data_IF_417169730665
#
_entry.id   IF_417169730665
#
_cell.length_a   1.000
_cell.length_b   1.000
_cell.length_c   1.000
_cell.angle_alpha   90.00
_cell.angle_beta   90.00
_cell.angle_gamma   90.00
#
_symmetry.space_group_name_H-M   'P 1'
#
loop_
_entity.id
_entity.type
_entity.pdbx_description
1 polymer ?
#
# COMPACT_ATOMS: atom_id res chain seq x y z
N UNK A 1 -14.60 -24.77 -19.86
CA UNK A 1 -13.56 -23.77 -19.47
C UNK A 1 -12.97 -22.73 -20.32
N UNK A 2 -13.50 -21.48 -19.85
CA UNK A 2 -13.58 -20.35 -20.39
C UNK A 2 -12.20 -19.72 -20.12
N UNK A 3 -11.32 -19.14 -21.28
CA UNK A 3 -10.17 -18.67 -21.19
C UNK A 3 -10.35 -17.70 -19.85
N UNK A 4 -9.38 -17.69 -19.13
CA UNK A 4 -9.50 -16.68 -18.24
C UNK A 4 -8.68 -15.48 -19.31
N UNK A 5 -9.04 -14.33 -18.91
CA UNK A 5 -8.74 -13.11 -19.81
C UNK A 5 -6.76 -12.54 -19.39
N UNK A 6 -6.29 -12.30 -20.42
CA UNK A 6 -4.64 -12.28 -19.57
C UNK A 6 -4.81 -10.57 -19.33
N UNK A 7 -3.62 -10.04 -18.30
CA UNK A 7 -3.35 -8.83 -17.48
C UNK A 7 -3.49 -7.86 -18.77
N UNK A 8 -2.56 -8.59 -20.49
CA UNK A 8 -2.56 -7.38 -21.25
C UNK A 8 -4.15 -7.11 -22.23
N UNK A 9 -5.08 -8.07 -22.14
CA UNK A 9 -6.85 -8.43 -22.89
C UNK A 9 -7.10 -7.46 -21.64
N UNK A 10 -7.09 -7.61 -20.05
CA UNK A 10 -7.96 -6.68 -19.29
C UNK A 10 -7.64 -5.23 -19.60
N UNK A 11 -6.15 -4.90 -19.33
CA UNK A 11 -5.78 -3.32 -20.04
C UNK A 11 -6.12 -2.84 -21.10
N UNK A 12 -6.38 -3.74 -22.35
CA UNK A 12 -6.21 -3.26 -23.47
C UNK A 12 -8.22 -3.53 -23.68
N UNK A 13 -9.06 -4.63 -23.02
CA UNK A 13 -10.71 -4.92 -23.31
C UNK A 13 -11.54 -3.93 -22.42
N UNK A 14 -11.01 -3.60 -21.53
CA UNK A 14 -11.65 -2.41 -20.82
C UNK A 14 -11.82 -1.28 -22.00
N UNK A 15 -13.02 -1.27 -22.28
CA UNK A 15 -13.91 -1.01 -23.76
C UNK A 15 -12.93 0.04 -23.83
N UNK A 16 -12.59 0.71 -25.16
CA UNK A 16 -11.76 1.59 -25.56
C UNK A 16 -12.13 2.92 -25.48
N UNK A 17 -11.52 3.29 -24.11
CA UNK A 17 -12.83 4.75 -23.59
C UNK A 17 -11.25 5.27 -22.47
N UNK A 18 -9.87 5.83 -23.38
CA UNK A 18 -9.77 6.77 -22.76
C UNK A 18 -9.64 7.01 -21.35
N UNK A 19 -9.74 5.82 -19.91
CA UNK A 19 -10.06 6.21 -18.68
C UNK A 19 -8.47 5.92 -18.06
N UNK A 20 -8.03 4.57 -18.37
CA UNK A 20 -6.53 4.33 -17.52
C UNK A 20 -5.50 5.22 -18.65
N UNK A 21 -5.00 6.12 -18.17
CA UNK A 21 -3.45 6.75 -18.81
C UNK A 21 -2.97 7.05 -18.08
N UNK A 22 -1.62 7.60 -18.53
CA UNK A 22 -0.37 7.84 -17.88
C UNK A 22 0.38 8.26 -18.16
N UNK A 23 1.55 9.45 -17.42
CA UNK A 23 2.04 11.18 -17.40
C UNK A 23 3.26 10.70 -18.49
N UNK A 24 3.40 11.45 -19.49
CA UNK A 24 5.08 12.26 -20.18
C UNK A 24 5.29 13.53 -19.87
N UNK A 25 5.97 13.88 -19.68
CA UNK A 25 6.74 15.43 -19.84
C UNK A 25 6.66 15.73 -20.92
N UNK A 26 5.83 17.09 -20.68
CA UNK A 26 5.51 17.86 -22.32
C UNK A 26 6.45 18.91 -22.13
N UNK A 27 7.10 19.90 -21.67
CA UNK A 27 8.19 20.92 -21.26
C UNK A 27 8.80 20.29 -22.10
N UNK A 28 8.73 21.10 -23.46
CA UNK A 28 10.18 21.68 -24.41
C UNK A 28 10.02 23.04 -24.47
N UNK A 29 10.69 23.48 -23.29
CA UNK A 29 10.93 25.07 -23.82
C UNK A 29 12.02 25.56 -25.36
N UNK A 30 11.43 25.81 -25.86
CA UNK A 30 12.14 26.19 -26.95
C UNK A 30 12.22 27.60 -27.51
N UNK A 31 13.23 28.40 -27.08
CA UNK A 31 13.66 29.51 -27.08
C UNK A 31 15.63 30.16 -27.12
N UNK A 32 16.08 28.58 -26.27
CA UNK A 32 17.46 28.55 -26.61
C UNK A 32 18.16 27.51 -26.68
N UNK A 33 18.32 27.15 -28.08
CA UNK A 33 19.44 26.49 -28.48
C UNK A 33 20.56 26.98 -29.38
N UNK A 34 22.03 26.87 -28.97
CA UNK A 34 22.53 27.22 -29.54
C UNK A 34 23.73 26.47 -29.55
N UNK A 35 24.39 25.38 -28.64
CA UNK A 35 24.98 24.18 -28.87
C UNK A 35 24.97 22.94 -28.28
N UNK A 36 25.65 22.04 -28.35
CA UNK A 36 25.30 20.78 -28.61
C UNK A 36 25.34 20.32 -26.92
N UNK A 37 25.68 21.20 -26.03
CA UNK A 37 25.27 21.10 -24.50
C UNK A 37 24.52 20.92 -23.75
N UNK A 38 23.13 21.46 -24.42
CA UNK A 38 21.86 21.83 -23.72
C UNK A 38 21.61 20.55 -23.87
N UNK A 39 21.53 19.35 -24.56
CA UNK A 39 21.25 18.01 -24.66
C UNK A 39 21.35 17.51 -22.92
N UNK A 40 22.12 18.00 -22.37
CA UNK A 40 22.79 17.20 -21.08
C UNK A 40 21.50 18.29 -20.06
N UNK A 41 21.15 19.42 -19.74
CA UNK A 41 20.29 19.70 -18.84
C UNK A 41 19.27 18.89 -18.48
N UNK A 42 19.43 19.10 -17.32
CA UNK A 42 18.20 18.61 -16.42
C UNK A 42 16.71 19.27 -16.54
N UNK A 43 15.67 18.80 -16.89
CA UNK A 43 14.50 19.53 -17.01
C UNK A 43 14.14 19.38 -15.56
N UNK A 44 12.77 20.97 -15.26
CA UNK A 44 12.13 20.22 -13.80
C UNK A 44 11.46 18.91 -13.79
N UNK A 45 11.67 18.36 -14.09
CA UNK A 45 10.53 17.26 -13.78
C UNK A 45 11.96 15.78 -13.52
N UNK A 46 13.30 16.01 -13.74
CA UNK A 46 14.41 16.00 -13.32
C UNK A 46 15.06 15.08 -14.12
N UNK A 47 14.29 15.11 -15.46
CA UNK A 47 14.81 13.64 -16.67
C UNK A 47 15.88 15.02 -17.93
N UNK A 48 17.06 14.22 -18.53
CA UNK A 48 17.68 15.20 -18.93
C UNK A 48 16.50 15.46 -20.09
N UNK A 49 16.94 16.73 -20.67
CA UNK A 49 15.98 16.76 -22.31
C UNK A 49 15.88 16.23 -22.82
N UNK A 50 17.04 15.64 -23.57
CA UNK A 50 17.16 14.64 -24.56
C UNK A 50 16.58 12.99 -24.52
N UNK A 51 15.85 13.09 -23.17
CA UNK A 51 15.18 11.46 -22.78
C UNK A 51 13.69 12.21 -22.91
N UNK A 52 13.26 13.46 -23.09
CA UNK A 52 11.50 13.43 -23.85
C UNK A 52 11.24 12.92 -25.08
N UNK A 53 9.76 12.90 -24.76
CA UNK A 53 9.51 12.38 -26.43
C UNK A 53 7.82 12.41 -25.85
N UNK A 54 7.04 13.15 -27.04
CA UNK A 54 5.56 13.38 -27.39
C UNK A 54 5.19 12.46 -27.08
N UNK A 55 5.25 10.97 -28.31
CA UNK A 55 5.38 10.16 -28.49
C UNK A 55 5.37 8.70 -27.14
N UNK A 56 6.16 9.07 -26.21
CA UNK A 56 6.45 8.35 -25.74
C UNK A 56 7.85 7.47 -25.76
N UNK A 57 8.42 7.68 -26.28
CA UNK A 57 9.93 7.10 -27.11
C UNK A 57 10.85 7.69 -26.62
N UNK A 58 11.80 7.38 -26.15
CA UNK A 58 12.59 8.97 -25.30
C UNK A 58 13.66 8.80 -26.93
N UNK A 59 13.88 9.99 -27.46
CA UNK A 59 14.50 10.67 -27.85
C UNK A 59 16.15 9.88 -28.18
N UNK A 60 16.80 9.57 -27.70
CA UNK A 60 18.08 9.04 -27.38
C UNK A 60 17.79 8.01 -28.52
N UNK A 61 16.71 7.16 -28.53
CA UNK A 61 16.88 6.30 -29.19
C UNK A 61 16.74 6.35 -30.64
N UNK A 62 17.08 7.71 -31.17
CA UNK A 62 16.61 7.69 -32.62
C UNK A 62 17.93 8.59 -33.15
N UNK A 63 19.15 8.48 -32.39
CA UNK A 63 20.22 9.16 -32.78
C UNK A 63 20.93 8.06 -33.89
N UNK A 64 20.43 6.95 -34.23
CA UNK A 64 21.36 6.20 -35.33
C UNK A 64 20.05 5.97 -36.53
N UNK A 65 19.03 6.78 -36.33
CA UNK A 65 18.31 6.48 -37.89
C UNK A 65 17.77 8.00 -38.38
N UNK A 66 18.53 8.65 -39.07
CA UNK A 66 18.02 9.93 -40.05
C UNK A 66 17.26 10.72 -39.41
N UNK A 67 17.66 12.03 -39.16
CA UNK A 67 16.88 12.96 -39.13
C UNK A 67 15.31 13.38 -38.59
N UNK A 68 15.11 12.74 -37.36
CA UNK A 68 13.74 12.57 -36.93
C UNK A 68 13.44 13.98 -36.74
N UNK A 69 12.31 14.92 -37.35
CA UNK A 69 12.22 16.31 -37.41
C UNK A 69 11.61 16.03 -36.12
N UNK A 70 12.04 16.94 -34.52
CA UNK A 70 11.83 17.52 -33.43
C UNK A 70 10.53 18.64 -33.54
N UNK A 71 9.25 17.54 -33.63
CA UNK A 71 8.05 18.59 -33.05
C UNK A 71 8.16 19.51 -32.05
N UNK A 72 7.57 20.67 -32.33
CA UNK A 72 7.55 21.25 -30.89
C UNK A 72 6.20 21.22 -30.36
N UNK A 73 6.29 21.25 -29.66
CA UNK A 73 5.12 20.59 -28.32
C UNK A 73 3.83 21.94 -28.90
N UNK A 74 2.28 21.72 -28.67
CA UNK A 74 1.75 22.78 -29.44
C UNK A 74 1.87 23.90 -28.10
N UNK A 75 1.41 25.42 -29.04
CA UNK A 75 1.85 26.56 -27.77
C UNK A 75 1.31 26.93 -26.82
N UNK A 76 -0.38 26.26 -26.74
CA UNK A 76 -0.74 25.80 -25.43
C UNK A 76 -0.51 25.11 -23.92
N UNK A 77 1.01 24.15 -24.44
CA UNK A 77 1.67 23.29 -22.87
C UNK A 77 2.42 24.43 -22.54
N UNK A 78 2.61 25.65 -22.43
CA UNK A 78 3.16 26.98 -21.95
C UNK A 78 3.38 26.84 -20.11
N UNK A 79 1.85 26.03 -19.66
CA UNK A 79 1.99 26.57 -18.26
C UNK A 79 1.94 25.02 -17.75
N UNK A 80 1.79 23.86 -18.38
CA UNK A 80 1.51 22.77 -17.72
C UNK A 80 3.20 21.87 -17.93
N UNK A 81 3.51 21.15 -16.82
CA UNK A 81 4.39 20.15 -17.34
C UNK A 81 4.62 18.83 -17.70
N UNK A 82 3.68 18.28 -18.00
CA UNK A 82 3.32 17.11 -18.11
C UNK A 82 1.75 16.88 -18.53
N UNK A 83 1.73 16.02 -19.98
CA UNK A 83 0.18 15.59 -20.37
C UNK A 83 -0.07 14.23 -20.15
N UNK A 84 -1.74 13.67 -20.47
CA UNK A 84 -1.57 12.37 -20.32
C UNK A 84 -1.93 11.78 -21.52
N UNK A 85 -0.95 10.69 -21.93
CA UNK A 85 -1.29 9.70 -23.23
C UNK A 85 -1.86 8.25 -22.69
N UNK A 86 -1.97 7.99 -23.58
CA UNK A 86 -2.16 6.23 -23.85
C UNK A 86 -1.44 5.51 -23.05
N UNK A 87 -1.65 4.21 -22.21
CA UNK A 87 -0.76 3.42 -21.09
C UNK A 87 0.16 2.88 -22.31
N UNK A 88 1.83 3.20 -22.06
CA UNK A 88 3.00 3.21 -22.55
C UNK A 88 3.70 1.91 -21.92
N UNK A 89 3.63 1.22 -20.48
CA UNK A 89 4.49 0.62 -19.93
C UNK A 89 3.68 0.20 -18.78
N UNK A 90 3.18 -1.28 -18.90
CA UNK A 90 2.90 -2.42 -18.65
C UNK A 90 3.77 -4.07 -18.70
N UNK A 91 3.05 -4.47 -18.17
CA UNK A 91 3.77 -6.35 -18.12
C UNK A 91 3.71 -7.15 -17.23
N UNK A 92 4.80 -7.79 -17.30
CA UNK A 92 5.16 -9.01 -15.89
C UNK A 92 6.38 -9.51 -15.66
N UNK A 93 6.77 -9.20 -14.49
CA UNK A 93 8.41 -9.26 -13.99
C UNK A 93 8.28 -11.29 -13.86
N UNK A 94 9.31 -11.78 -14.03
CA UNK A 94 9.52 -13.07 -13.35
C UNK A 94 9.75 -13.29 -12.11
N UNK A 95 9.19 -14.34 -11.47
CA UNK A 95 10.08 -14.84 -9.97
C UNK A 95 10.13 -15.96 -10.19
N UNK A 96 11.73 -16.91 -9.50
CA UNK A 96 11.66 -18.09 -9.91
C UNK A 96 11.03 -18.86 -11.13
N UNK A 97 11.39 -18.24 -11.94
CA UNK A 97 10.94 -18.68 -13.35
C UNK A 97 9.79 -18.87 -13.78
N UNK A 98 9.22 -18.68 -13.06
CA UNK A 98 7.54 -17.95 -12.86
C UNK A 98 6.88 -16.77 -13.17
N UNK A 99 6.07 -16.23 -14.00
CA UNK A 99 5.34 -14.96 -13.67
C UNK A 99 5.18 -14.27 -12.32
N UNK A 100 5.60 -13.59 -12.09
CA UNK A 100 5.93 -12.97 -10.53
C UNK A 100 4.49 -11.48 -10.74
N UNK A 101 5.18 -10.50 -10.32
CA UNK A 101 4.43 -9.20 -10.25
C UNK A 101 4.64 -8.26 -11.60
N UNK A 102 3.22 -8.61 -11.45
CA UNK A 102 2.60 -7.68 -12.75
C UNK A 102 2.12 -6.10 -12.88
N UNK A 103 2.51 -5.39 -13.51
CA UNK A 103 3.47 -3.97 -13.53
C UNK A 103 2.18 -3.16 -14.41
N UNK A 104 1.51 -1.88 -14.13
CA UNK A 104 1.01 -0.73 -15.03
C UNK A 104 1.45 0.24 -14.69
N UNK A 105 1.98 1.11 -15.64
CA UNK A 105 2.17 2.65 -14.91
C UNK A 105 1.32 3.62 -15.56
N UNK A 106 0.62 4.37 -14.87
CA UNK A 106 -0.37 5.10 -14.49
C UNK A 106 -0.44 6.38 -14.37
N UNK A 107 -1.22 7.45 -14.92
CA UNK A 107 -0.94 9.26 -14.05
C UNK A 107 -1.79 8.63 -12.95
N UNK A 108 -1.00 9.79 -11.71
CA UNK A 108 -1.66 9.58 -10.33
C UNK A 108 -2.98 10.36 -10.09
N UNK A 109 -3.54 11.53 -10.95
CA UNK A 109 -4.31 11.72 -11.00
C UNK A 109 -5.83 11.06 -11.50
N UNK A 110 -5.42 9.63 -11.84
CA UNK A 110 -6.11 8.85 -12.31
C UNK A 110 -7.46 8.07 -10.77
N UNK A 111 -8.51 8.09 -11.11
CA UNK A 111 -9.80 7.72 -10.28
C UNK A 111 -9.58 6.24 -10.14
N UNK A 112 -9.51 6.06 -8.18
CA UNK A 112 -8.93 4.42 -8.23
C UNK A 112 -10.14 3.31 -8.91
N UNK A 113 -11.58 3.64 -9.17
CA UNK A 113 -12.42 2.84 -9.64
C UNK A 113 -11.75 1.89 -10.94
N UNK A 114 -11.51 2.04 -11.93
CA UNK A 114 -11.04 1.61 -12.69
C UNK A 114 -9.67 0.67 -12.50
N UNK A 115 -8.64 1.02 -11.74
CA UNK A 115 -8.04 0.22 -11.00
C UNK A 115 -8.28 -0.83 -10.47
N UNK A 116 -9.02 -0.42 -9.37
CA UNK A 116 -10.32 -1.35 -8.84
C UNK A 116 -10.60 -2.93 -9.47
N UNK A 117 -11.05 -2.22 -10.36
CA UNK A 117 -12.16 -3.09 -11.48
C UNK A 117 -11.40 -4.18 -12.45
N UNK A 118 -9.99 -3.24 -12.40
CA UNK A 118 -8.77 -4.56 -13.16
C UNK A 118 -7.91 -5.46 -12.10
N UNK A 119 -8.09 -4.96 -10.89
CA UNK A 119 -7.30 -5.70 -10.26
C UNK A 119 -8.12 -6.90 -9.41
N UNK A 120 -9.73 -6.60 -10.02
CA UNK A 120 -10.54 -7.77 -9.53
C UNK A 120 -10.88 -8.99 -10.22
N UNK A 121 -10.70 -8.24 -11.57
CA UNK A 121 -11.22 -8.60 -12.66
C UNK A 121 -9.75 -9.96 -13.03
N UNK A 122 -8.80 -9.22 -12.57
CA UNK A 122 -7.53 -10.52 -12.88
C UNK A 122 -7.33 -11.41 -11.45
N UNK A 123 -7.75 -11.04 -10.35
CA UNK A 123 -7.68 -12.00 -9.15
C UNK A 123 -9.46 -12.95 -9.64
N UNK A 124 -9.85 -13.12 -10.89
CA UNK A 124 -10.76 -13.96 -11.50
C UNK A 124 -12.52 -13.18 -10.51
N UNK A 125 -12.68 -12.15 -10.73
CA UNK A 125 -14.08 -11.41 -9.89
C UNK A 125 -14.19 -11.53 -8.60
N UNK A 126 -12.99 -12.11 -7.97
CA UNK A 126 -13.09 -12.18 -6.70
C UNK A 126 -12.41 -10.84 -5.68
N UNK A 127 -13.51 -10.12 -4.99
CA UNK A 127 -13.20 -8.69 -4.32
C UNK A 127 -12.70 -9.32 -3.19
N UNK A 128 -11.65 -8.40 -2.27
CA UNK A 128 -11.34 -8.88 -1.17
C UNK A 128 -11.88 -9.09 0.17
N UNK A 129 -12.05 -9.65 1.08
CA UNK A 129 -12.78 -9.57 2.53
C UNK A 129 -12.00 -8.59 3.14
N UNK A 130 -10.57 -8.53 3.29
CA UNK A 130 -9.78 -8.07 4.05
C UNK A 130 -8.80 -6.71 3.13
N UNK A 131 -8.43 -5.97 3.66
CA UNK A 131 -6.97 -5.11 3.31
C UNK A 131 -6.41 -5.24 4.20
N UNK A 132 -5.29 -5.61 4.18
CA UNK A 132 -3.86 -5.39 4.76
C UNK A 132 -2.74 -4.24 4.24
N UNK A 133 -3.12 -2.91 5.14
CA UNK A 133 -2.34 -1.57 4.30
C UNK A 133 -0.80 -1.91 5.50
N UNK A 134 0.26 -1.95 4.54
CA UNK A 134 1.56 -2.79 5.67
C UNK A 134 2.45 -0.64 5.12
N UNK A 135 2.98 -0.69 6.29
CA UNK A 135 3.09 0.69 6.35
C UNK A 135 4.63 0.30 6.92
N UNK A 136 5.74 1.01 6.69
CA UNK A 136 7.39 1.04 7.48
C UNK A 136 8.28 1.34 6.85
N UNK A 137 9.79 0.55 7.31
CA UNK A 137 10.93 1.25 6.91
C UNK A 137 10.74 1.16 5.38
N UNK A 138 11.04 2.47 5.39
CA UNK A 138 11.39 2.40 2.86
C UNK A 138 12.96 2.20 3.03
N UNK A 139 14.04 2.28 4.38
CA UNK A 139 15.04 1.74 3.65
C UNK A 139 15.25 0.14 4.77
N UNK A 140 16.18 -0.65 4.36
CA UNK A 140 16.52 -1.75 5.32
C UNK A 140 16.86 -1.38 7.16
N UNK A 141 15.66 -2.26 7.52
CA UNK A 141 16.04 -2.22 9.29
C UNK A 141 16.47 -3.09 9.32
N UNK A 142 16.54 -3.25 10.54
CA UNK A 142 16.86 -4.74 11.45
C UNK A 142 15.82 -4.71 12.62
N UNK A 143 15.03 -5.93 12.64
CA UNK A 143 14.20 -6.83 14.03
C UNK A 143 15.24 -8.26 14.40
N UNK A 144 14.77 -8.79 15.43
CA UNK A 144 14.85 -9.59 15.45
C UNK A 144 14.17 -11.08 14.52
N UNK A 145 14.89 -11.87 14.62
CA UNK A 145 14.44 -12.86 13.29
C UNK A 145 13.46 -13.66 14.26
N UNK A 146 13.18 -13.86 15.47
CA UNK A 146 12.04 -14.51 15.69
C UNK A 146 10.79 -13.23 15.28
N UNK A 147 10.84 -12.27 16.04
CA UNK A 147 9.82 -11.05 15.31
C UNK A 147 9.44 -11.46 14.13
N UNK A 148 10.57 -11.34 12.98
CA UNK A 148 10.36 -11.01 11.41
C UNK A 148 10.02 -11.70 10.98
N UNK A 149 10.37 -13.41 11.33
CA UNK A 149 9.96 -14.37 11.01
C UNK A 149 7.99 -14.34 11.53
N UNK A 150 7.70 -14.12 12.35
CA UNK A 150 6.06 -14.05 12.95
C UNK A 150 5.60 -12.72 12.40
N UNK A 151 6.07 -11.51 12.02
CA UNK A 151 5.36 -10.97 10.83
C UNK A 151 5.17 -11.62 9.58
N UNK A 152 5.92 -11.65 8.92
CA UNK A 152 6.14 -13.13 7.63
C UNK A 152 4.69 -13.71 8.01
N UNK A 153 5.02 -14.46 9.15
CA UNK A 153 3.74 -15.43 8.99
C UNK A 153 1.96 -15.19 9.23
N UNK A 154 2.34 -14.52 10.06
CA UNK A 154 0.59 -13.78 10.66
C UNK A 154 -0.01 -12.86 9.56
N UNK A 155 1.08 -11.86 8.67
CA UNK A 155 0.49 -11.52 7.80
C UNK A 155 0.16 -12.64 6.40
N UNK A 156 1.09 -13.34 6.03
CA UNK A 156 1.05 -14.34 5.18
C UNK A 156 -0.36 -15.40 5.18
N UNK A 157 -0.69 -15.68 6.76
CA UNK A 157 -1.62 -16.45 7.19
C UNK A 157 -2.55 -16.25 6.88
N UNK A 158 -2.76 -14.38 7.42
CA UNK A 158 -4.03 -13.92 7.84
C UNK A 158 -4.70 -14.06 5.99
N UNK A 159 -3.61 -13.74 4.82
CA UNK A 159 -4.15 -12.91 3.52
C UNK A 159 -4.28 -14.52 3.27
N UNK A 160 -3.31 -15.42 3.28
CA UNK A 160 -4.13 -16.86 2.46
C UNK A 160 -5.69 -17.34 2.92
N UNK A 161 -5.89 -17.01 3.77
CA UNK A 161 -6.93 -17.41 4.64
C UNK A 161 -8.34 -16.73 4.97
N UNK A 162 -8.19 -15.36 4.75
CA UNK A 162 -9.59 -14.62 4.63
C UNK A 162 -9.17 -13.48 3.11
N UNK A 163 -9.00 -14.55 2.10
CA UNK A 163 -9.03 -13.48 0.90
C UNK A 163 -8.46 -12.44 1.29
N UNK A 164 -7.98 -12.00 1.78
CA UNK A 164 -7.04 -10.58 1.85
C UNK A 164 -6.41 -10.15 0.54
N UNK A 165 -6.46 -8.66 0.41
CA UNK A 165 -5.04 -8.20 -0.22
C UNK A 165 -4.22 -7.31 0.70
N UNK A 166 -3.21 -7.66 0.35
CA UNK A 166 -1.87 -7.26 1.02
C UNK A 166 -1.31 -5.54 0.28
N UNK A 167 -1.37 -4.93 0.51
CA UNK A 167 -0.33 -3.39 0.14
C UNK A 167 0.45 -3.14 0.88
N UNK A 168 1.73 -2.91 -0.45
CA UNK A 168 2.89 -2.22 0.40
C UNK A 168 3.10 -0.66 -0.71
N UNK A 169 4.59 -0.49 -0.46
CA UNK A 169 5.19 0.60 -1.41
C UNK A 169 5.45 -0.45 -2.56
N UNK A 170 5.37 -2.13 -2.52
CA UNK A 170 6.16 -2.06 -3.99
C UNK A 170 7.25 -2.28 -4.27
N UNK A 171 8.79 -1.35 -3.55
CA UNK A 171 9.76 -1.30 -3.67
C UNK A 171 10.44 -2.69 -3.29
N UNK A 172 11.27 -3.37 -3.94
CA UNK A 172 12.43 -3.96 -3.11
C UNK A 172 13.10 -3.64 -2.17
N UNK A 173 12.70 -3.08 -1.20
CA UNK A 173 13.53 -2.57 0.14
C UNK A 173 12.81 -2.69 1.38
N UNK A 174 13.25 -2.69 2.60
CA UNK A 174 12.71 -2.74 3.52
C UNK A 174 11.60 -3.74 4.24
N UNK A 175 10.62 -3.02 4.49
CA UNK A 175 9.28 -4.14 4.69
C UNK A 175 8.34 -4.83 3.27
N UNK A 176 8.37 -3.58 2.19
CA UNK A 176 8.14 -4.36 1.14
C UNK A 176 8.81 -5.34 0.45
N UNK A 177 9.61 -5.65 0.78
CA UNK A 177 11.11 -6.65 0.50
C UNK A 177 10.69 -8.07 1.64
N UNK A 178 10.36 -7.70 2.89
CA UNK A 178 10.20 -8.17 3.93
C UNK A 178 8.91 -9.43 3.40
N UNK A 179 8.27 -8.72 3.00
CA UNK A 179 7.14 -9.72 2.72
C UNK A 179 6.80 -9.84 1.58
N UNK A 180 7.66 -9.38 0.30
CA UNK A 180 7.82 -10.53 -0.70
C UNK A 180 8.52 -11.78 -0.77
N UNK A 181 9.59 -12.06 -0.01
CA UNK A 181 10.21 -12.64 0.92
C UNK A 181 9.41 -13.52 1.19
N UNK A 182 8.35 -13.48 2.19
CA UNK A 182 7.86 -14.34 3.02
C UNK A 182 6.50 -15.01 2.13
N UNK A 183 6.00 -13.99 1.09
CA UNK A 183 5.13 -14.85 -0.13
C UNK A 183 6.03 -16.19 -1.43
N UNK A 184 7.16 -15.91 -1.64
CA UNK A 184 8.34 -16.60 -2.32
C UNK A 184 8.40 -17.41 -1.11
N UNK A 185 8.43 -17.34 -0.32
CA UNK A 185 8.53 -18.80 0.93
C UNK A 185 7.16 -19.52 0.82
N UNK A 186 5.80 -18.81 1.19
CA UNK A 186 4.72 -19.46 1.32
C UNK A 186 4.75 -20.39 -0.02
N UNK A 187 4.92 -19.34 -1.58
CA UNK A 187 4.40 -20.65 -2.49
C UNK A 187 5.32 -21.53 -2.97
N UNK A 188 6.66 -21.67 -2.18
CA UNK A 188 7.05 -22.46 -2.20
C UNK A 188 7.14 -23.64 -1.94
N UNK A 189 6.24 -23.60 -0.54
CA UNK A 189 6.33 -24.55 0.64
C UNK A 189 4.57 -24.91 0.15
N UNK A 190 3.50 -24.20 -0.76
CA UNK A 190 2.18 -24.61 -0.94
C UNK A 190 2.56 -24.90 -2.14
N UNK A 191 2.30 -25.96 -3.35
CA UNK A 191 2.47 -25.71 -4.65
C UNK A 191 1.27 -25.77 -5.42
N UNK A 192 0.37 -25.80 -4.63
CA UNK A 192 -0.96 -25.20 -4.50
C UNK A 192 -1.85 -24.05 -3.88
N UNK A 193 -1.21 -22.90 -3.78
CA UNK A 193 -1.06 -21.78 -2.78
C UNK A 193 -3.15 -21.05 -3.01
N UNK A 194 -2.86 -20.95 -1.96
CA UNK A 194 -4.39 -19.77 -2.00
C UNK A 194 -3.50 -18.67 -2.30
N UNK A 195 -4.15 -17.62 -2.98
CA UNK A 195 -3.97 -17.14 -4.57
C UNK A 195 -4.01 -15.60 -3.08
N UNK A 196 -2.96 -15.69 -3.29
CA UNK A 196 -2.52 -14.44 -1.84
C UNK A 196 -1.99 -13.14 -3.01
N UNK A 197 -2.60 -12.26 -2.88
CA UNK A 197 -3.16 -11.01 -3.66
C UNK A 197 -1.73 -9.67 -2.87
N UNK A 198 -1.14 -9.37 -3.61
CA UNK A 198 0.06 -8.60 -2.86
C UNK A 198 -0.07 -7.19 -3.82
N UNK A 199 -0.09 -5.89 -3.60
CA UNK A 199 -0.28 -4.70 -4.27
C UNK A 199 0.76 -4.05 -4.22
N UNK A 200 2.14 -3.51 -4.47
CA UNK A 200 2.98 -2.72 -4.88
C UNK A 200 1.93 -1.78 -5.17
N UNK A 201 2.18 -0.33 -4.38
CA UNK A 201 1.92 1.19 -5.12
C UNK A 201 3.14 1.82 -4.88
N UNK A 202 3.26 2.69 -5.79
CA UNK A 202 4.60 3.32 -5.76
C UNK A 202 4.81 4.39 -6.80
N UNK A 203 5.72 5.50 -6.50
CA UNK A 203 5.83 6.61 -7.64
C UNK A 203 6.79 5.72 -8.93
N UNK A 204 6.11 6.26 -9.80
CA UNK A 204 7.24 6.14 -11.16
C UNK A 204 8.39 6.48 -10.75
N UNK A 205 8.81 7.98 -10.63
CA UNK A 205 9.96 8.64 -10.38
C UNK A 205 10.75 8.03 -9.31
N UNK A 206 10.68 7.14 -8.49
CA UNK A 206 11.68 6.59 -7.96
C UNK A 206 11.88 5.48 -7.55
N UNK A 207 11.70 4.54 -8.93
CA UNK A 207 12.20 3.49 -8.98
C UNK A 207 13.37 3.65 -10.10
N UNK A 208 14.20 2.97 -9.78
CA UNK A 208 15.65 3.32 -10.38
C UNK A 208 16.05 2.85 -11.81
N UNK A 209 16.72 4.12 -12.48
CA UNK A 209 16.22 4.46 -13.70
C UNK A 209 16.52 2.85 -14.73
N UNK A 210 17.35 1.75 -14.33
CA UNK A 210 17.59 1.15 -14.87
C UNK A 210 16.87 -0.09 -15.33
N UNK A 211 15.60 -0.16 -14.31
CA UNK A 211 14.05 -0.94 -13.90
C UNK A 211 13.49 -0.10 -14.80
N UNK A 212 13.31 1.56 -14.74
CA UNK A 212 12.48 1.83 -16.03
C UNK A 212 12.84 1.86 -17.50
N UNK A 213 13.86 1.85 -17.60
CA UNK A 213 14.32 1.40 -18.66
C UNK A 213 14.04 0.20 -19.04
N UNK A 214 14.36 -1.24 -18.80
CA UNK A 214 13.41 -2.71 -18.48
C UNK A 214 12.12 -2.35 -19.28
N UNK A 215 11.21 -1.95 -18.08
CA UNK A 215 9.63 -1.82 -18.22
C UNK A 215 9.73 -1.17 -19.33
N UNK A 216 10.58 0.36 -20.59
CA UNK A 216 9.95 1.41 -21.52
C UNK A 216 10.26 0.20 -22.71
N UNK A 217 11.15 -0.91 -22.95
CA UNK A 217 11.69 -1.97 -24.10
C UNK A 217 10.42 -2.71 -24.38
N UNK A 218 9.29 -3.15 -23.64
CA UNK A 218 7.88 -3.97 -24.00
C UNK A 218 6.88 -3.70 -25.00
N UNK A 219 7.58 -3.04 -25.74
CA UNK A 219 6.56 -4.01 -27.21
C UNK A 219 7.14 -4.48 -28.52
N UNK A 220 6.99 -6.07 -28.80
CA UNK A 220 5.87 -6.00 -29.64
C UNK A 220 5.28 -7.72 -29.34
N UNK A 221 4.52 -7.68 -28.70
CA UNK A 221 3.36 -9.38 -29.05
C UNK A 221 4.79 -10.02 -27.58
N UNK A 222 4.59 -9.47 -26.39
CA UNK A 222 6.06 -9.71 -25.30
C UNK A 222 7.64 -10.48 -25.56
N UNK A 223 8.03 -9.08 -25.77
CA UNK A 223 9.28 -9.74 -25.19
C UNK A 223 9.71 -9.85 -23.63
N UNK A 224 10.23 -11.46 -23.87
CA UNK A 224 10.93 -12.41 -23.08
C UNK A 224 11.71 -11.36 -22.34
N UNK A 225 11.71 -10.75 -21.12
CA UNK A 225 12.77 -10.14 -20.56
C UNK A 225 13.48 -11.46 -19.76
N UNK A 226 14.18 -12.04 -20.86
CA UNK A 226 15.92 -12.15 -21.00
C UNK A 226 16.73 -11.63 -21.54
N UNK A 227 16.84 -10.17 -20.37
CA UNK A 227 18.10 -9.72 -19.92
C UNK A 227 18.22 -10.75 -19.02
N UNK A 228 19.50 -11.71 -19.28
CA UNK A 228 20.11 -12.79 -18.25
C UNK A 228 20.63 -11.55 -18.23
N UNK A 229 20.24 -10.75 -16.92
CA UNK A 229 21.37 -10.77 -15.90
C UNK A 229 20.22 -11.88 -14.76
N UNK A 230 21.12 -13.18 -15.07
CA UNK A 230 21.22 -13.37 -13.40
C UNK A 230 21.36 -12.21 -12.50
N UNK A 231 20.65 -11.93 -11.76
CA UNK A 231 21.06 -11.51 -10.38
C UNK A 231 21.56 -12.54 -9.96
N UNK A 232 23.21 -12.49 -10.16
CA UNK A 232 24.07 -12.56 -9.25
C UNK A 232 23.54 -12.48 -8.24
N UNK A 233 23.60 -13.37 -6.73
CA UNK A 233 23.34 -13.24 -5.97
C UNK A 233 24.31 -12.33 -5.02
N UNK A 234 25.24 -11.88 -5.96
CA UNK A 234 26.61 -10.73 -5.84
C UNK A 234 26.58 -9.54 -6.16
N UNK A 235 25.54 -8.99 -7.32
CA UNK A 235 25.78 -7.45 -7.89
C UNK A 235 24.71 -6.96 -6.70
N UNK A 236 25.07 -6.13 -5.87
CA UNK A 236 24.81 -4.91 -5.20
C UNK A 236 22.75 -5.14 -5.70
N UNK A 237 21.93 -5.17 -4.77
CA UNK A 237 20.71 -4.94 -4.51
C UNK A 237 20.33 -3.44 -4.15
N UNK A 238 20.40 -3.15 -5.88
CA UNK A 238 20.06 -2.04 -6.00
C UNK A 238 18.62 -1.24 -5.28
N UNK A 239 18.92 -0.39 -4.13
CA UNK A 239 18.20 0.59 -3.44
C UNK A 239 17.13 0.50 -4.70
N UNK A 240 15.80 0.65 -4.63
CA UNK A 240 14.38 0.86 -5.63
C UNK A 240 14.17 0.42 -6.76
N UNK A 241 14.18 -1.02 -6.97
CA UNK A 241 13.62 -1.39 -7.83
C UNK A 241 12.79 -2.10 -7.42
N UNK A 242 11.92 -2.62 -8.22
CA UNK A 242 10.34 -3.51 -7.91
C UNK A 242 10.38 -4.51 -7.47
N UNK A 243 9.48 -4.96 -6.57
CA UNK A 243 9.29 -6.22 -5.61
C UNK A 243 8.92 -7.55 -6.66
N UNK A 244 9.72 -8.37 -7.25
CA UNK A 244 9.25 -9.31 -7.71
C UNK A 244 8.21 -10.25 -7.54
N UNK A 245 8.46 -10.88 -6.03
CA UNK A 245 7.68 -11.27 -5.57
C UNK A 245 6.06 -11.63 -5.53
N UNK A 246 6.00 -9.74 -5.47
CA UNK A 246 4.37 -9.59 -5.62
C UNK A 246 3.58 -9.79 -6.18
N UNK A 247 2.23 -9.42 -6.48
CA UNK A 247 1.54 -9.82 -7.65
C UNK A 247 1.33 -8.97 -8.76
N UNK A 248 1.33 -7.61 -8.21
CA UNK A 248 1.12 -6.27 -8.75
C UNK A 248 1.46 -5.35 -8.48
N UNK A 249 2.16 -4.36 -8.79
CA UNK A 249 2.96 -3.04 -8.65
C UNK A 249 2.19 -2.37 -9.98
N UNK A 250 1.67 -1.32 -9.08
CA UNK A 250 1.15 -0.03 -9.83
C UNK A 250 1.78 1.30 -9.37
N UNK A 251 1.98 2.06 -10.59
CA UNK A 251 3.28 2.63 -10.71
C UNK A 251 2.67 4.52 -11.15
N UNK A 252 2.59 5.20 -10.22
CA UNK A 252 2.07 6.28 -10.25
C UNK A 252 2.73 7.61 -11.04
N UNK A 253 2.56 8.01 -11.77
CA UNK A 253 3.11 8.63 -12.39
C UNK A 253 2.69 10.35 -12.05
N UNK A 254 3.46 11.23 -11.89
CA UNK A 254 3.46 12.70 -12.01
C UNK A 254 4.00 13.88 -12.76
N UNK A 255 4.50 13.13 -13.44
CA UNK A 255 5.61 13.80 -14.15
C UNK A 255 7.09 13.73 -13.40
N UNK A 256 7.08 13.59 -12.47
CA UNK A 256 8.37 13.99 -11.78
C UNK A 256 9.23 12.70 -11.18
N UNK A 257 10.73 12.75 -11.25
CA UNK A 257 11.87 11.98 -10.66
C UNK A 257 11.59 11.81 -9.51
N UNK A 258 11.75 12.65 -8.51
CA UNK A 258 11.39 12.33 -6.97
C UNK A 258 10.36 12.82 -6.61
N UNK A 259 10.41 13.00 -5.38
CA UNK A 259 9.82 12.58 -3.80
C UNK A 259 9.08 11.21 -3.75
N UNK A 260 8.11 11.86 -3.01
CA UNK A 260 7.41 10.28 -2.89
C UNK A 260 5.67 10.11 -3.10
N UNK A 261 5.45 8.68 -2.99
CA UNK A 261 3.76 8.47 -3.19
C UNK A 261 3.37 9.11 -2.15
N UNK A 262 2.02 10.16 -2.21
CA UNK A 262 1.45 10.06 -1.43
C UNK A 262 0.51 9.09 -0.62
N UNK A 263 -0.21 9.12 0.72
CA UNK A 263 -0.96 8.27 0.78
C UNK A 263 -2.60 7.77 0.21
N UNK A 264 -2.76 8.99 -0.49
CA UNK A 264 -4.29 9.43 -0.93
C UNK A 264 -4.32 7.95 -1.73
N UNK A 265 -3.52 7.50 -2.47
CA UNK A 265 -3.61 6.52 -3.89
C UNK A 265 -3.78 5.24 -3.12
N UNK A 266 -3.31 4.71 -2.10
CA UNK A 266 -3.35 3.50 -1.52
C UNK A 266 -5.16 3.95 -0.31
N UNK A 267 -4.72 4.81 -0.07
CA UNK A 267 -6.88 5.22 0.27
C UNK A 267 -7.37 5.52 -0.22
N UNK A 268 -7.66 5.51 -1.72
CA UNK A 268 -8.37 5.81 -2.47
C UNK A 268 -8.79 4.06 -2.79
N UNK A 269 -7.97 3.33 -3.25
CA UNK A 269 -7.58 2.10 -3.28
C UNK A 269 -9.06 1.13 -2.13
N UNK A 270 -8.18 1.72 -0.50
CA UNK A 270 -8.66 1.12 0.17
C UNK A 270 -10.41 1.38 0.08
N UNK A 271 -10.61 2.45 0.09
CA UNK A 271 -11.68 3.17 0.10
C UNK A 271 -12.72 2.68 -1.13
N UNK A 272 -12.10 2.46 -2.53
CA UNK A 272 -13.00 1.62 -3.88
C UNK A 272 -13.54 0.01 -2.95
N UNK A 273 -12.43 -1.10 -2.28
CA UNK A 273 -13.06 -2.04 -1.78
C UNK A 273 -13.95 -1.92 -0.82
N UNK A 274 -13.62 -0.58 0.64
CA UNK A 274 -13.79 -1.03 1.67
C UNK A 274 -15.66 -0.42 1.83
N UNK A 275 -15.80 0.67 0.88
CA UNK A 275 -17.35 1.39 0.43
C UNK A 275 -17.85 0.59 -0.59
N UNK A 276 -17.51 -0.86 -1.01
CA UNK A 276 -18.75 -1.53 -2.06
C UNK A 276 -19.99 -2.20 -0.95
N UNK A 277 -21.05 -1.66 -1.61
CA UNK A 277 -22.37 -1.84 -1.14
C UNK A 277 -22.63 -3.15 -1.21
N UNK A 278 -22.23 -3.88 -2.32
CA UNK A 278 -22.34 -5.59 -2.38
C UNK A 278 -21.44 -6.39 -1.85
N UNK A 279 -20.71 -6.26 -1.32
CA UNK A 279 -19.13 -6.92 -0.94
C UNK A 279 -19.00 -5.90 0.38
N UNK A 280 -18.73 -6.19 1.58
CA UNK A 280 -18.36 -6.38 3.01
C UNK A 280 -16.63 -6.83 2.94
N UNK A 281 -16.08 -5.37 2.76
CA UNK A 281 -14.38 -5.58 3.18
C UNK A 281 -14.23 -4.66 4.49
N UNK A 282 -13.22 -5.16 4.68
CA UNK A 282 -12.54 -4.38 5.81
C UNK A 282 -11.03 -4.15 5.60
N UNK A 283 -10.69 -2.45 5.93
CA UNK A 283 -9.25 -2.18 5.64
C UNK A 283 -9.02 -2.16 7.49
N UNK A 284 -7.36 -2.72 7.54
CA UNK A 284 -6.48 -2.86 8.49
C UNK A 284 -5.38 -2.09 8.18
N UNK A 285 -4.52 -0.98 8.96
CA UNK A 285 -3.42 -0.73 8.81
C UNK A 285 -2.40 -0.58 9.46
N UNK A 286 -0.95 -1.67 9.55
CA UNK A 286 -0.43 -2.64 10.43
C UNK A 286 1.39 -1.72 9.88
N UNK A 287 1.59 -0.66 11.01
CA UNK A 287 2.61 -0.56 11.23
C UNK A 287 4.44 -1.07 11.38
N UNK A 288 5.12 -1.77 11.05
CA UNK A 288 6.39 -1.87 11.35
C UNK A 288 7.56 -0.95 10.97
N UNK A 289 8.17 -0.65 11.96
CA UNK A 289 9.09 0.39 12.08
C UNK A 289 8.49 2.08 12.35
N UNK A 290 8.10 2.38 10.81
CA UNK A 290 7.22 3.72 10.80
C UNK A 290 8.52 4.78 10.51
N UNK A 291 8.50 5.57 9.78
CA UNK A 291 9.36 6.60 9.79
C UNK A 291 8.49 7.99 9.83
N UNK A 292 8.86 8.96 10.10
CA UNK A 292 7.78 10.70 10.23
C UNK A 292 6.54 10.48 9.50
N UNK A 293 6.70 10.37 8.30
CA UNK A 293 5.93 10.50 7.01
C UNK A 293 4.73 9.69 7.35
N UNK A 294 4.82 8.69 8.64
CA UNK A 294 3.30 7.65 9.07
C UNK A 294 2.57 8.34 9.60
N UNK A 295 3.29 9.51 10.52
CA UNK A 295 1.81 10.13 11.59
C UNK A 295 0.78 10.52 10.52
N UNK A 296 1.28 11.37 9.23
CA UNK A 296 0.06 11.56 8.33
C UNK A 296 -0.80 10.44 8.07
N UNK A 297 -0.38 9.18 7.86
CA UNK A 297 -1.10 8.41 7.24
C UNK A 297 -2.13 7.89 8.82
N UNK A 298 -1.43 7.53 9.56
CA UNK A 298 -2.39 6.99 10.94
C UNK A 298 -3.46 8.07 11.39
N UNK A 299 -3.01 9.95 10.73
CA UNK A 299 -3.93 10.84 11.16
C UNK A 299 -5.06 10.45 10.41
N UNK A 300 -5.00 10.22 9.28
CA UNK A 300 -6.01 9.95 8.12
C UNK A 300 -6.67 8.76 8.24
N UNK A 301 -5.98 7.42 8.57
CA UNK A 301 -6.69 5.84 8.64
C UNK A 301 -7.50 6.52 10.03
N UNK A 302 -6.76 7.25 11.21
CA UNK A 302 -8.06 7.30 12.64
C UNK A 302 -9.47 8.16 12.31
N UNK A 303 -9.12 8.80 11.51
CA UNK A 303 -10.51 10.02 11.01
C UNK A 303 -11.29 9.05 10.53
N UNK A 304 -10.69 7.85 9.10
CA UNK A 304 -11.51 7.18 8.72
C UNK A 304 -12.35 6.06 9.03
N UNK A 305 -11.91 5.92 10.54
CA UNK A 305 -12.34 4.97 11.90
C UNK A 305 -11.49 3.80 11.26
N UNK A 306 -10.17 3.64 10.60
CA UNK A 306 -9.68 2.11 10.50
C UNK A 306 -8.73 1.92 11.31
N UNK A 307 -8.85 0.65 12.21
CA UNK A 307 -8.19 -0.01 13.24
C UNK A 307 -6.56 0.13 12.56
N UNK A 308 -5.76 0.36 13.94
CA UNK A 308 -4.40 0.17 13.16
C UNK A 308 -3.58 -0.30 14.43
N UNK A 309 -2.67 -1.57 13.84
CA UNK A 309 -2.15 -2.50 14.18
C UNK A 309 -0.51 -2.21 14.50
N UNK A 310 -0.20 -1.90 15.65
CA UNK A 310 1.62 -1.60 15.80
C UNK A 310 2.32 -2.91 16.60
N UNK A 311 3.29 -3.28 15.33
CA UNK A 311 3.96 -4.16 15.94
C UNK A 311 5.14 -3.47 16.85
N UNK A 312 5.21 -3.86 18.19
CA UNK A 312 6.19 -3.57 19.03
C UNK A 312 7.82 -4.62 18.75
N UNK A 313 8.53 -4.14 19.24
CA UNK A 313 10.47 -4.19 18.89
C UNK A 313 10.66 -4.47 17.35
N UNK A 314 10.07 -3.40 16.59
CA UNK A 314 9.79 -3.40 15.68
C UNK A 314 10.66 -2.00 14.84
N UNK A 315 10.68 -1.46 16.14
CA UNK A 315 11.92 0.14 15.96
C UNK A 315 10.98 1.02 15.63
N UNK A 316 11.61 2.53 15.78
CA UNK A 316 11.00 3.87 15.46
C UNK A 316 9.50 4.25 16.00
N UNK A 317 8.60 4.75 15.02
CA UNK A 317 7.77 4.89 15.39
C UNK A 317 6.53 4.13 16.27
N UNK A 318 6.81 2.46 15.55
CA UNK A 318 5.54 1.50 16.06
C UNK A 318 6.02 1.38 17.97
N UNK A 319 7.42 1.69 18.12
CA UNK A 319 7.85 1.20 19.40
C UNK A 319 7.35 2.38 20.07
N UNK A 320 7.31 3.61 19.89
CA UNK A 320 7.03 4.59 19.96
C UNK A 320 5.39 4.87 20.61
N UNK A 321 4.66 4.13 19.56
CA UNK A 321 2.90 4.25 20.44
C UNK A 321 2.88 3.17 20.96
N UNK A 322 3.72 1.95 20.70
CA UNK A 322 3.38 0.76 21.20
C UNK A 322 4.16 0.69 23.05
N UNK A 323 4.87 1.70 23.19
CA UNK A 323 5.32 2.36 24.45
C UNK A 323 4.36 3.05 25.36
N UNK A 324 3.62 4.30 24.60
CA UNK A 324 3.19 4.74 24.83
C UNK A 324 1.61 4.68 24.96
N UNK A 325 0.80 3.84 24.69
CA UNK A 325 0.06 2.79 24.35
C UNK A 325 -0.10 2.21 25.96
N UNK A 326 1.13 1.16 25.68
CA UNK A 326 1.17 0.53 27.07
C UNK A 326 1.06 1.35 28.54
N UNK A 327 1.91 2.47 28.30
CA UNK A 327 1.86 3.48 29.19
C UNK A 327 0.05 4.03 30.16
N UNK A 328 -0.36 3.84 28.81
CA UNK A 328 -1.87 4.12 29.14
C UNK A 328 -2.51 3.47 29.39
N UNK A 329 -2.59 2.00 29.41
CA UNK A 329 -3.30 1.40 29.37
C UNK A 329 -3.12 0.40 31.12
N UNK A 330 -1.70 0.63 31.42
CA UNK A 330 -1.63 0.24 33.10
C UNK A 330 -1.34 1.30 34.39
N UNK A 331 -2.41 2.64 33.82
CA UNK A 331 -3.15 3.88 34.27
C UNK A 331 -4.34 3.25 34.47
N UNK A 332 -4.04 2.66 36.01
CA UNK A 332 -5.52 2.52 36.76
C UNK A 332 -7.03 3.28 36.66
N UNK A 333 -6.90 4.32 35.91
CA UNK A 333 -7.83 5.36 36.63
C UNK A 333 -8.02 5.94 34.63
N UNK A 334 -9.71 5.61 34.74
CA UNK A 334 -10.42 6.20 33.32
C UNK A 334 -10.24 7.57 32.78
N UNK A 335 -9.66 8.48 33.38
CA UNK A 335 -9.29 9.66 33.26
C UNK A 335 -8.13 10.25 32.39
N UNK A 336 -8.98 10.52 31.05
CA UNK A 336 -7.94 11.53 30.26
C UNK A 336 -6.32 11.35 30.90
N UNK A 337 -5.71 10.03 29.60
CA UNK A 337 -4.60 10.11 29.52
C UNK A 337 -4.19 10.44 28.23
N UNK A 338 -4.19 11.90 27.50
CA UNK A 338 -2.57 12.29 26.45
C UNK A 338 -1.95 12.33 27.14
N UNK A 339 -0.95 11.87 26.53
CA UNK A 339 0.84 11.69 27.09
C UNK A 339 0.98 13.01 27.17
N UNK A 340 1.89 13.79 28.32
CA UNK A 340 2.41 14.86 28.00
C UNK A 340 3.39 15.15 27.22
N UNK A 341 3.81 16.42 26.77
CA UNK A 341 4.83 16.72 25.64
C UNK A 341 6.21 15.88 26.20
N UNK A 342 6.11 15.99 27.35
CA UNK A 342 7.64 15.39 27.87
C UNK A 342 7.62 13.91 27.94
N UNK A 343 6.85 13.39 27.99
CA UNK A 343 6.85 11.82 28.25
C UNK A 343 6.48 11.48 26.56
N UNK A 344 5.86 12.11 25.39
CA UNK A 344 6.33 11.74 24.25
C UNK A 344 7.35 11.99 23.52
N UNK A 345 8.43 13.00 24.27
CA UNK A 345 9.71 13.16 23.88
C UNK A 345 10.79 12.56 24.68
N UNK A 346 10.34 12.05 25.49
CA UNK A 346 11.21 10.74 25.77
C UNK A 346 11.05 9.45 25.00
N UNK A 347 9.94 8.96 24.48
CA UNK A 347 9.99 8.28 23.90
C UNK A 347 10.26 7.98 22.24
N UNK A 348 10.28 9.21 21.71
CA UNK A 348 10.66 9.81 20.57
C UNK A 348 12.18 9.55 20.30
N UNK A 349 13.02 10.21 21.72
CA UNK A 349 14.08 10.22 21.63
C UNK A 349 14.86 9.05 22.42
N UNK A 350 14.24 7.86 23.14
CA UNK A 350 14.66 6.64 23.09
C UNK A 350 14.48 6.02 21.73
N UNK A 351 13.36 5.77 20.93
CA UNK A 351 13.18 4.86 20.29
C UNK A 351 12.91 5.91 18.29
N UNK A 352 13.10 6.55 18.50
CA UNK A 352 13.40 7.52 17.75
C UNK A 352 14.17 8.65 17.52
N UNK A 353 15.48 8.57 17.41
CA UNK A 353 16.70 9.80 18.28
C UNK A 353 17.08 10.35 16.70
N UNK A 354 16.83 10.10 15.17
CA UNK A 354 17.01 10.52 14.35
C UNK A 354 16.67 11.68 14.19
N UNK A 355 15.45 12.31 15.03
CA UNK A 355 14.49 13.12 14.01
C UNK A 355 15.13 14.45 14.43
N UNK A 356 15.20 15.51 13.68
CA UNK A 356 15.33 16.99 13.93
C UNK A 356 14.42 17.09 14.81
N UNK A 357 14.71 18.57 15.30
CA UNK A 357 14.38 19.68 16.43
C UNK A 357 12.96 20.11 16.16
N UNK A 358 13.21 20.61 14.85
CA UNK A 358 11.71 21.07 13.92
C UNK A 358 10.55 19.85 13.66
N UNK A 359 11.27 18.85 13.57
CA UNK A 359 10.18 17.60 13.48
C UNK A 359 9.80 16.76 14.94
N UNK A 360 10.43 16.78 15.79
CA UNK A 360 9.92 16.48 17.01
C UNK A 360 8.97 17.51 17.96
N UNK A 361 8.80 18.52 17.42
CA UNK A 361 7.41 19.06 18.13
C UNK A 361 6.23 18.85 17.27
N UNK A 362 6.16 18.51 15.63
CA UNK A 362 5.18 17.99 14.59
C UNK A 362 4.58 16.65 15.17
N UNK A 363 5.95 15.83 14.86
CA UNK A 363 5.90 14.39 15.36
C UNK A 363 4.67 14.17 16.70
N UNK A 364 5.16 15.05 17.55
CA UNK A 364 4.86 14.82 19.34
C UNK A 364 3.63 14.98 19.23
N UNK A 365 2.76 16.44 18.24
CA UNK A 365 1.55 17.13 18.39
C UNK A 365 1.10 15.89 17.27
N UNK A 366 1.27 15.33 16.60
CA UNK A 366 0.45 14.41 16.24
C UNK A 366 0.64 12.87 16.65
N UNK A 367 1.21 12.79 17.17
CA UNK A 367 1.42 11.46 18.26
C UNK A 367 0.22 11.73 19.48
N UNK A 368 0.05 13.10 19.99
CA UNK A 368 -1.07 13.39 21.09
C UNK A 368 -2.15 13.42 20.42
N UNK A 369 -2.36 14.13 19.32
CA UNK A 369 -3.86 13.58 18.23
C UNK A 369 -4.37 12.23 17.92
N UNK A 370 -3.54 11.49 17.61
CA UNK A 370 -3.60 10.05 17.36
C UNK A 370 -4.38 9.25 18.63
N UNK A 371 -3.35 9.35 19.89
CA UNK A 371 -3.54 8.90 21.00
C UNK A 371 -5.00 9.36 21.66
N UNK A 372 -5.39 10.18 21.18
CA UNK A 372 -6.90 11.07 22.07
C UNK A 372 -7.79 9.61 22.12
N UNK A 373 -8.12 9.71 23.44
CA UNK A 373 -9.37 8.77 24.31
C UNK A 373 -10.57 8.48 22.56
N UNK A 374 -10.90 8.88 22.35
CA UNK A 374 -11.90 8.79 21.28
C UNK A 374 -11.65 7.73 20.25
N UNK A 375 -10.08 7.78 19.66
CA UNK A 375 -9.68 6.56 19.20
C UNK A 375 -9.46 5.47 19.73
N UNK A 376 -9.00 5.58 20.65
CA UNK A 376 -8.16 4.18 21.30
C UNK A 376 -8.40 3.04 21.25
N UNK A 377 -10.19 2.74 20.37
CA UNK A 377 -10.71 1.55 20.63
C UNK A 377 -10.20 1.04 18.82
N UNK A 378 -9.42 2.09 17.86
CA UNK A 378 -8.27 1.79 16.97
C UNK A 378 -7.03 1.33 17.24
N UNK A 379 -6.86 1.59 18.34
CA UNK A 379 -5.32 1.31 18.20
C UNK A 379 -4.73 0.68 18.90
N UNK A 380 -3.84 -0.94 18.25
CA UNK A 380 -3.92 -2.25 18.67
C UNK A 380 -2.48 -2.22 18.67
N UNK A 381 -1.78 -3.24 19.48
CA UNK A 381 0.29 -3.51 19.45
C UNK A 381 -0.02 -4.54 19.72
N UNK A 382 0.76 -5.43 18.61
CA UNK A 382 1.18 -6.49 18.43
C UNK A 382 2.43 -7.12 19.64
N UNK A 383 2.14 -7.80 20.49
CA UNK A 383 3.46 -8.13 21.33
C UNK A 383 3.86 -9.61 21.52
N UNK A 384 4.70 -9.98 21.22
CA UNK A 384 5.70 -11.27 20.78
C UNK A 384 5.84 -11.75 22.34
N UNK A 385 5.45 -11.32 23.39
CA UNK A 385 5.88 -12.17 24.94
C UNK A 385 4.13 -12.57 25.24
N UNK A 386 2.64 -11.86 24.66
CA UNK A 386 1.60 -11.85 24.88
C UNK A 386 0.91 -12.10 24.49
N UNK A 387 1.02 -11.83 22.94
CA UNK A 387 -0.11 -12.25 21.75
C UNK A 387 0.34 -13.96 21.46
N UNK A 388 -0.98 -14.21 20.67
CA UNK A 388 -0.23 -15.68 20.16
C UNK A 388 -0.02 -15.66 18.74
N UNK A 389 -0.40 -14.44 17.81
CA UNK A 389 -0.10 -14.18 16.31
C UNK A 389 -0.82 -12.75 16.09
N UNK A 390 0.27 -12.21 14.84
CA UNK A 390 -0.20 -11.05 14.19
C UNK A 390 -1.74 -11.24 13.73
N UNK A 391 -2.04 -12.14 13.38
CA UNK A 391 -3.23 -12.44 12.76
C UNK A 391 -4.35 -12.65 13.73
N UNK A 392 -4.01 -12.91 15.10
CA UNK A 392 -5.28 -12.82 16.19
C UNK A 392 -5.43 -11.31 16.74
N UNK A 393 -4.16 -10.54 16.34
CA UNK A 393 -4.12 -9.27 16.91
C UNK A 393 -4.56 -8.41 15.66
N UNK A 394 -4.70 -8.58 14.10
CA UNK A 394 -5.53 -7.89 13.18
C UNK A 394 -7.22 -8.29 13.24
N UNK A 395 -7.30 -9.64 14.01
CA UNK A 395 -8.60 -9.78 13.92
C UNK A 395 -9.27 -8.74 15.60
N UNK A 396 -8.62 -9.15 16.40
CA UNK A 396 -8.84 -8.10 17.60
C UNK A 396 -9.14 -6.71 17.40
N UNK A 397 -8.53 -6.26 16.61
CA UNK A 397 -8.74 -4.82 16.06
C UNK A 397 -9.54 -4.78 14.95
N UNK A 398 -10.53 -5.48 14.33
CA UNK A 398 -11.52 -5.17 13.65
C UNK A 398 -12.63 -5.31 14.54
N UNK A 399 -12.76 -6.72 15.38
CA UNK A 399 -13.67 -7.15 16.64
C UNK A 399 -13.80 -5.48 17.68
N UNK A 400 -12.46 -5.13 18.27
CA UNK A 400 -12.89 -3.84 18.63
C UNK A 400 -13.54 -2.65 18.24
N UNK A 401 -12.99 -2.50 16.62
CA UNK A 401 -13.38 -1.21 15.83
C UNK A 401 -15.31 -1.59 16.11
N UNK A 402 -15.40 -2.68 15.73
CA UNK A 402 -16.74 -3.17 14.80
C UNK A 402 -17.69 -2.97 16.70
N UNK A 403 -17.24 -3.51 17.43
CA UNK A 403 -18.25 -3.49 18.83
C UNK A 403 -18.21 -1.82 19.28
N UNK A 404 -17.34 -1.11 18.83
CA UNK A 404 -17.62 0.51 19.10
C UNK A 404 -18.57 1.09 18.37
N UNK A 405 -18.39 1.22 17.62
CA UNK A 405 -19.41 1.58 16.31
C UNK A 405 -21.10 1.28 16.55
N UNK A 406 -20.99 -0.38 17.07
CA UNK A 406 -22.41 -0.79 17.22
C UNK A 406 -22.87 -0.23 18.61
N UNK A 407 -22.24 0.21 19.40
CA UNK A 407 -22.46 0.99 20.74
C UNK A 407 -22.60 2.44 20.67
N UNK A 408 -21.59 2.99 19.44
CA UNK A 408 -22.09 4.00 19.20
C UNK A 408 -23.78 4.62 18.39
N UNK A 409 -23.87 3.31 17.46
CA UNK A 409 -25.03 3.45 17.09
C UNK A 409 -26.43 3.38 17.91
N UNK A 410 -26.21 2.25 18.61
CA UNK A 410 -27.21 1.57 19.78
C UNK A 410 -27.41 3.00 20.90
N UNK A 411 -26.90 4.06 20.65
CA UNK A 411 -26.64 5.13 21.89
C UNK A 411 -27.35 6.02 21.06
N UNK A 412 -27.35 6.29 19.63
CA UNK A 412 -27.21 7.80 18.79
C UNK A 412 -28.89 7.79 18.33
N UNK A 413 -29.75 6.79 18.91
CA UNK A 413 -31.08 5.90 18.16
C UNK A 413 -32.19 7.50 18.14
N UNK A 414 -31.76 8.58 17.05
CA UNK A 414 -33.11 9.01 16.30
C UNK A 414 -32.73 8.46 15.06
N UNK A 415 -34.44 8.44 14.83
CA UNK A 415 -34.82 7.54 12.90
C UNK A 415 -34.23 6.89 12.14
N UNK A 416 -33.92 5.77 12.25
CA UNK A 416 -33.48 4.93 10.74
C UNK A 416 -34.24 3.42 10.78
N UNK A 417 -34.67 3.16 9.91
CA UNK A 417 -35.04 1.72 9.83
C UNK A 417 -34.32 0.51 10.45
N UNK A 418 -35.20 0.39 11.22
CA UNK A 418 -34.73 -1.37 12.54
C UNK A 418 -34.46 -2.24 11.40
N UNK A 419 -35.05 -2.39 10.81
CA UNK A 419 -35.43 -3.73 9.74
C UNK A 419 -34.25 -3.60 8.65
N UNK A 420 -33.37 -2.81 8.45
CA UNK A 420 -31.90 -2.71 7.43
C UNK A 420 -30.72 -2.14 8.53
N UNK A 421 -30.78 -2.32 9.53
CA UNK A 421 -29.28 -2.37 10.91
C UNK A 421 -29.69 -3.80 11.44
N UNK A 422 -30.54 -4.40 11.58
CA UNK A 422 -30.77 -5.75 12.07
C UNK A 422 -29.64 -6.95 10.81
N UNK A 423 -30.43 -6.20 9.46
CA UNK A 423 -29.72 -7.47 8.21
C UNK A 423 -28.09 -6.91 8.35
N UNK A 424 -27.92 -5.63 8.28
CA UNK A 424 -26.28 -5.23 8.82
C UNK A 424 -25.94 -5.75 9.93
N UNK A 425 -26.25 -5.79 10.79
CA UNK A 425 -25.53 -6.52 11.94
C UNK A 425 -25.49 -8.13 11.54
N UNK A 426 -26.32 -8.67 11.25
CA UNK A 426 -25.89 -10.36 10.63
C UNK A 426 -24.94 -10.32 10.27
N UNK A 427 -24.95 -9.50 8.86
CA UNK A 427 -24.00 -9.90 7.73
C UNK A 427 -22.44 -9.31 8.66
N UNK A 428 -22.37 -8.97 9.19
CA UNK A 428 -21.13 -8.33 9.70
C UNK A 428 -20.63 -9.32 10.98
N UNK A 429 -21.34 -9.80 12.22
CA UNK A 429 -21.38 -10.80 12.79
C UNK A 429 -21.22 -12.29 11.87
N UNK A 430 -21.59 -12.36 11.08
CA UNK A 430 -21.30 -13.97 9.92
C UNK A 430 -20.05 -13.55 9.54
N UNK A 431 -19.71 -12.14 8.94
CA UNK A 431 -17.75 -12.13 8.40
C UNK A 431 -17.17 -12.72 9.59
N UNK A 432 -17.50 -11.95 10.91
CA UNK A 432 -16.17 -11.81 11.75
C UNK A 432 -16.33 -13.31 12.70
N UNK A 433 -17.38 -14.13 12.15
CA UNK A 433 -17.45 -15.32 12.72
C UNK A 433 -16.58 -16.22 12.27
N UNK A 434 -16.67 -15.83 10.84
CA UNK A 434 -15.46 -16.51 9.58
C UNK A 434 -14.49 -16.31 9.80
N UNK A 435 -14.14 -15.00 9.77
CA UNK A 435 -12.60 -14.84 10.25
C UNK A 435 -12.10 -15.39 11.34
N UNK A 436 -13.12 -15.69 12.13
CA UNK A 436 -12.35 -16.20 13.70
C UNK A 436 -12.49 -17.36 13.59
N UNK A 437 -12.93 -18.47 13.11
CA UNK A 437 -13.25 -19.92 12.75
C UNK A 437 -11.81 -19.78 11.87
N UNK A 438 -11.79 -19.21 10.67
CA UNK A 438 -10.60 -19.55 9.79
C UNK A 438 -9.29 -19.02 10.51
N UNK A 439 -9.24 -18.38 11.59
CA UNK A 439 -7.82 -17.74 11.83
C UNK A 439 -7.75 -19.07 13.38
N UNK A 440 -8.52 -19.74 13.58
CA UNK A 440 -8.47 -20.86 14.77
C UNK A 440 -8.88 -19.44 16.10
N UNK A 441 -9.74 -18.61 16.07
CA UNK A 441 -9.71 -18.03 17.35
C UNK A 441 -10.85 -18.16 17.93
N UNK A 442 -11.05 -19.34 18.64
CA UNK A 442 -12.62 -20.22 19.77
C UNK A 442 -12.65 -18.87 20.62
N UNK A 443 -11.96 -18.41 20.87
CA UNK A 443 -11.90 -17.09 22.56
C UNK A 443 -13.03 -16.16 21.82
N UNK A 444 -12.61 -15.64 20.44
CA UNK A 444 -13.33 -14.74 19.54
C UNK A 444 -14.57 -14.49 18.93
N UNK A 445 -14.45 -15.96 18.53
CA UNK A 445 -15.75 -16.51 18.34
C UNK A 445 -16.95 -16.79 19.34
N UNK A 446 -16.34 -17.02 20.42
CA UNK A 446 -17.49 -17.23 21.76
C UNK A 446 -17.56 -15.98 21.84
N UNK A 447 -16.61 -14.89 22.13
CA UNK A 447 -16.66 -13.40 22.72
C UNK A 447 -18.16 -12.88 21.50
N UNK A 448 -18.27 -13.11 20.38
CA UNK A 448 -18.91 -12.62 19.21
C UNK A 448 -20.21 -13.30 19.68
N UNK A 449 -20.34 -15.03 19.54
CA UNK A 449 -21.21 -15.25 20.39
C UNK A 449 -22.41 -15.16 20.92
N UNK A 450 -21.68 -14.90 22.32
CA UNK A 450 -21.71 -14.59 23.45
C UNK A 450 -22.94 -13.10 23.55
N UNK A 451 -22.18 -11.85 22.87
CA UNK A 451 -22.82 -10.71 22.63
C UNK A 451 -24.04 -10.87 21.34
N UNK A 452 -24.00 -12.03 20.30
CA UNK A 452 -25.66 -11.88 19.62
C UNK A 452 -26.55 -12.12 20.71
N UNK A 453 -26.25 -13.30 21.39
CA UNK A 453 -26.91 -13.87 22.18
C UNK A 453 -27.51 -12.68 22.92
N UNK A 454 -26.64 -11.80 23.64
CA UNK A 454 -27.31 -10.50 24.30
C UNK A 454 -28.04 -9.74 23.39
N UNK A 455 -27.80 -9.58 22.53
CA UNK A 455 -28.10 -8.08 21.55
C UNK A 455 -30.11 -8.96 21.38
N UNK A 456 -29.80 -9.80 21.03
CA UNK A 456 -31.14 -10.87 20.48
C UNK A 456 -32.40 -10.76 21.90
N UNK A 457 -31.41 -10.63 22.88
CA UNK A 457 -32.20 -11.12 24.59
C UNK A 457 -32.93 -9.59 24.97
N UNK A 458 -32.25 -8.24 24.33
CA UNK A 458 -33.06 -7.38 24.58
C UNK A 458 -34.13 -7.08 23.84
#
# INVERSE_FOLDING_TARGET
MESKQSWEDLISSVKPNKKIVCRTCILYNQKVRTSRDDANIKCCCGRLVRCHSFDGECLSLKTNKDNAKITDPPKEFKRIHSSTVPVTVYGALKSNGSIGCKYIRIDHQLPMAPIYELLVNDCGDTKPGLILSIYGGAKYFTMTEKLEKEIIRGIIDAAATSNAWILTTGVNNGVSKLIGEGISHYRLLKPNPNKIVCIGLTKWGTINESTRFELKHTTKKYPRVSCHRQISDNEDDTDETIEKNHTHCILFDDGKLSGYLNDGQRDALVKEACDDKDHKCYGVTIIVEGGKNTIEVLQNDIEKKRPIVFIEDSGRLADVFASLINQTADAKTDQQFIPSDEVVRKALAEFFPSLEKGEIINTTKGIQDILDKKYRHLLNVFRMDRDKSVAETIFKAIFTMKNKQNEININSEQNVDEENQDKQHAEDEDILLNLASQWNYFDGALSILKKTTTYYEQ
#
